data_IF_089772124500
#
_entry.id   IF_089772124500
#
_cell.length_a   1.000
_cell.length_b   1.000
_cell.length_c   1.000
_cell.angle_alpha   90.00
_cell.angle_beta   90.00
_cell.angle_gamma   90.00
#
_symmetry.space_group_name_H-M   'P 1'
#
loop_
_entity.id
_entity.type
_entity.pdbx_description
1 polymer ?
#
# COMPACT_ATOMS: atom_id res chain seq x y z
N UNK A 1 29.84 0.14 -23.23
CA UNK A 1 28.94 1.20 -22.82
C UNK A 1 27.38 0.34 -22.34
N UNK A 2 27.18 -0.06 -21.54
CA UNK A 2 25.96 -0.47 -21.08
C UNK A 2 24.37 -0.21 -21.67
N UNK A 3 23.54 0.15 -22.59
CA UNK A 3 22.19 0.83 -22.65
C UNK A 3 21.55 0.99 -21.25
N UNK A 4 21.20 1.78 -20.88
CA UNK A 4 20.47 2.10 -19.63
C UNK A 4 19.34 1.75 -19.90
N UNK A 5 18.48 0.72 -19.54
CA UNK A 5 16.77 0.60 -20.60
C UNK A 5 16.16 1.80 -20.00
N UNK A 6 15.48 2.10 -20.65
CA UNK A 6 14.37 3.62 -20.74
C UNK A 6 13.45 2.59 -20.19
N UNK A 7 13.29 3.11 -18.88
CA UNK A 7 11.74 2.31 -18.31
C UNK A 7 10.60 3.51 -17.88
N UNK A 8 9.60 3.73 -18.25
CA UNK A 8 8.60 5.05 -18.09
C UNK A 8 8.53 4.60 -16.62
N UNK A 9 8.31 5.56 -15.89
CA UNK A 9 7.81 5.87 -14.07
C UNK A 9 6.52 5.10 -14.08
N UNK A 10 5.22 5.28 -15.24
CA UNK A 10 4.06 4.76 -14.84
C UNK A 10 4.45 3.46 -14.78
N UNK A 11 5.33 2.39 -15.38
CA UNK A 11 5.51 0.94 -15.40
C UNK A 11 6.41 0.62 -14.18
N UNK A 12 6.67 1.78 -13.45
CA UNK A 12 7.35 1.10 -11.77
C UNK A 12 6.57 1.44 -10.53
N UNK A 13 6.29 0.29 -9.94
CA UNK A 13 5.95 0.45 -8.56
C UNK A 13 6.64 0.80 -7.36
N UNK A 14 6.56 1.57 -6.77
CA UNK A 14 7.40 1.52 -5.29
C UNK A 14 6.44 1.24 -4.25
N UNK A 15 7.10 0.03 -3.80
CA UNK A 15 6.58 -0.86 -2.31
C UNK A 15 7.68 -0.11 -1.09
N UNK A 16 6.11 0.50 -0.41
CA UNK A 16 6.56 0.78 1.05
C UNK A 16 6.28 0.04 2.25
N UNK A 17 6.77 -0.59 3.14
CA UNK A 17 6.43 -1.09 4.34
C UNK A 17 6.01 -0.08 5.48
N UNK A 18 4.85 -0.62 5.98
CA UNK A 18 3.76 -0.08 6.68
C UNK A 18 4.86 0.71 7.97
N UNK A 19 5.64 0.34 8.24
CA UNK A 19 6.27 0.41 9.57
C UNK A 19 7.57 1.65 8.86
N UNK A 20 8.23 1.98 7.71
CA UNK A 20 8.57 3.36 7.82
C UNK A 20 7.80 4.46 8.07
N UNK A 21 6.39 4.41 7.85
CA UNK A 21 5.41 5.56 7.88
C UNK A 21 5.20 5.85 9.34
N UNK A 22 5.45 5.40 10.50
CA UNK A 22 5.61 5.15 11.55
C UNK A 22 6.91 5.97 12.60
N UNK A 23 7.35 6.82 11.63
CA UNK A 23 9.18 6.87 12.59
C UNK A 23 8.29 8.80 12.20
N UNK A 24 9.27 9.54 13.19
CA UNK A 24 9.85 11.30 12.87
C UNK A 24 9.97 11.31 11.25
N UNK A 25 10.36 11.06 10.52
CA UNK A 25 10.14 10.90 9.28
C UNK A 25 9.10 10.60 8.01
N UNK A 26 8.12 10.76 8.60
CA UNK A 26 7.02 9.97 7.99
C UNK A 26 6.86 11.33 6.95
N UNK A 27 6.65 12.32 7.24
CA UNK A 27 5.81 13.67 6.59
C UNK A 27 6.83 14.07 5.30
N UNK A 28 8.54 13.70 5.76
CA UNK A 28 9.25 13.68 4.52
C UNK A 28 9.05 13.00 3.84
N UNK A 29 8.78 11.66 4.13
CA UNK A 29 8.73 10.70 3.64
C UNK A 29 7.71 10.79 2.66
N UNK A 30 6.43 10.65 3.17
CA UNK A 30 5.15 11.60 2.25
C UNK A 30 4.98 12.53 1.48
N UNK A 31 6.18 13.52 1.84
CA UNK A 31 6.54 14.13 0.59
C UNK A 31 7.45 14.10 -0.31
N UNK A 32 8.47 12.77 -0.50
CA UNK A 32 8.80 12.54 -1.24
C UNK A 32 8.46 11.48 -2.10
N UNK A 33 7.39 10.48 -1.66
CA UNK A 33 5.84 10.00 -2.28
C UNK A 33 5.38 11.00 -3.34
N UNK A 34 4.54 11.96 -2.97
CA UNK A 34 4.04 12.51 -3.41
C UNK A 34 4.76 13.04 -4.93
N UNK A 35 6.00 13.80 -4.90
CA UNK A 35 6.84 14.28 -5.66
C UNK A 35 7.36 13.19 -6.90
N UNK A 36 7.42 11.80 -6.24
CA UNK A 36 7.50 10.68 -7.46
C UNK A 36 6.42 10.18 -8.11
N UNK A 37 5.13 10.23 -7.32
CA UNK A 37 3.64 10.42 -8.00
C UNK A 37 3.02 10.99 -9.17
N UNK A 38 3.75 12.28 -8.82
CA UNK A 38 4.01 13.48 -9.75
C UNK A 38 4.18 13.59 -10.67
N UNK A 39 5.36 12.29 -10.90
CA UNK A 39 6.05 12.07 -11.87
C UNK A 39 5.45 10.62 -13.25
N UNK A 40 4.64 10.43 -12.37
CA UNK A 40 3.69 8.96 -12.57
C UNK A 40 3.88 7.49 -12.17
N UNK A 41 4.99 7.67 -11.27
CA UNK A 41 5.23 6.29 -10.53
C UNK A 41 3.83 6.09 -9.68
N UNK A 42 3.94 4.64 -9.51
CA UNK A 42 2.83 4.38 -8.35
C UNK A 42 3.08 3.76 -7.30
N UNK A 43 2.37 3.92 -6.32
CA UNK A 43 3.09 3.61 -4.90
C UNK A 43 2.35 2.78 -4.26
N UNK A 44 2.84 1.38 -3.79
CA UNK A 44 1.72 0.46 -2.46
C UNK A 44 2.43 0.58 -1.66
N UNK A 45 1.59 0.61 -0.25
CA UNK A 45 1.79 0.30 0.71
C UNK A 45 1.86 -1.14 0.82
N UNK A 46 3.31 -1.57 1.71
CA UNK A 46 2.93 -2.96 1.78
C UNK A 46 3.26 -4.15 3.12
N UNK A 47 3.21 -5.22 3.37
CA UNK A 47 2.81 -5.72 4.34
C UNK A 47 1.79 -5.64 4.94
N UNK A 48 0.07 -4.76 4.60
CA UNK A 48 -0.73 -4.69 5.40
C UNK A 48 -1.43 -5.15 5.90
N UNK A 49 -1.54 -5.49 7.51
CA UNK A 49 -1.82 -6.67 8.11
C UNK A 49 -0.94 -7.26 9.14
N UNK A 50 0.21 -7.25 8.82
CA UNK A 50 1.21 -7.78 9.75
C UNK A 50 1.92 -7.13 11.21
N UNK A 51 0.74 -6.25 11.35
CA UNK A 51 1.02 -5.18 12.81
C UNK A 51 0.03 -5.00 13.29
N UNK A 52 0.44 -3.42 13.96
CA UNK A 52 -1.14 -2.55 14.03
C UNK A 52 -1.32 -1.87 12.90
N UNK A 53 -2.35 -2.75 11.71
CA UNK A 53 -2.56 -2.00 10.53
C UNK A 53 -3.41 -1.04 10.71
N UNK A 54 -3.01 -0.43 10.71
CA UNK A 54 -3.24 1.21 10.82
C UNK A 54 -4.24 2.16 9.49
N UNK A 55 -5.53 2.47 9.86
CA UNK A 55 -6.40 2.73 8.35
C UNK A 55 -5.77 4.24 8.58
N UNK A 56 -5.31 5.44 10.03
CA UNK A 56 -5.12 6.55 10.05
C UNK A 56 -3.86 6.59 8.93
N UNK A 57 -3.45 5.57 8.67
CA UNK A 57 -2.21 6.11 7.33
C UNK A 57 -2.80 6.63 5.97
N UNK A 58 -4.04 5.26 6.19
CA UNK A 58 -4.58 5.96 4.11
C UNK A 58 -5.24 7.37 4.53
N UNK A 59 -5.07 8.09 5.76
CA UNK A 59 -5.15 9.50 5.65
C UNK A 59 -4.80 10.83 5.20
N UNK A 60 -3.27 10.28 4.99
CA UNK A 60 -2.29 11.06 4.88
C UNK A 60 -0.88 10.55 4.07
N UNK A 61 -0.94 9.11 4.26
CA UNK A 61 -0.13 8.15 2.88
C UNK A 61 -1.19 8.65 1.50
N UNK A 62 0.33 9.06 0.54
CA UNK A 62 -0.33 8.90 -0.96
C UNK A 62 0.02 7.85 -1.50
N UNK A 63 -0.53 7.07 -1.19
CA UNK A 63 -0.43 5.46 -1.98
C UNK A 63 -1.77 5.25 -3.23
N UNK A 64 -1.26 4.58 -4.03
CA UNK A 64 -2.46 4.18 -5.26
C UNK A 64 -2.67 2.77 -5.05
N UNK A 65 -1.66 1.54 -4.07
CA UNK A 65 -2.30 0.55 -3.91
C UNK A 65 -1.67 0.18 -2.31
N UNK A 66 -2.67 -0.49 -1.70
CA UNK A 66 -2.80 -1.81 -0.62
C UNK A 66 -2.31 -3.05 -0.81
N UNK A 67 -0.83 -3.21 -0.77
CA UNK A 67 -1.28 -5.15 -0.28
C UNK A 67 -1.32 -6.08 0.90
N UNK A 68 -2.46 -6.51 0.93
CA UNK A 68 -2.70 -7.04 1.97
C UNK A 68 -2.20 -8.21 2.38
N UNK A 69 -1.11 -8.55 3.70
CA UNK A 69 -0.37 -9.45 3.50
C UNK A 69 -0.76 -10.64 3.41
N UNK A 70 -0.03 -12.06 3.36
CA UNK A 70 -0.68 -13.53 3.76
C UNK A 70 -0.51 -13.80 4.58
N UNK A 71 0.05 -13.30 5.99
CA UNK A 71 -0.52 -13.81 7.27
C UNK A 71 -1.97 -13.26 7.48
N UNK A 72 -2.73 -11.95 6.66
CA UNK A 72 -3.74 -11.76 7.09
C UNK A 72 -5.09 -12.19 5.53
N UNK A 73 -4.43 -12.89 4.84
CA UNK A 73 -5.28 -13.56 4.06
C UNK A 73 -5.59 -15.13 4.16
N UNK A 74 -4.22 -15.54 4.95
CA UNK A 74 -4.53 -16.66 5.53
C UNK A 74 -5.43 -17.21 7.05
N UNK A 75 -5.60 -16.48 7.41
CA UNK A 75 -7.11 -15.85 7.91
C UNK A 75 -8.56 -16.06 8.01
N UNK A 76 -8.54 -15.92 6.38
CA UNK A 76 -9.89 -16.00 6.10
C UNK A 76 -10.84 -16.65 5.54
N UNK A 77 -11.92 -16.86 6.04
CA UNK A 77 -12.78 -18.02 6.19
C UNK A 77 -14.51 -17.73 6.12
N UNK A 78 -15.09 -18.23 5.91
CA UNK A 78 -16.42 -17.83 5.86
C UNK A 78 -17.06 -17.42 7.58
N UNK A 79 -17.92 -16.28 7.98
CA UNK A 79 -18.24 -15.75 9.14
C UNK A 79 -16.82 -15.51 9.66
N UNK A 80 -15.49 -15.34 9.41
CA UNK A 80 -14.17 -15.28 10.28
C UNK A 80 -14.53 -13.07 10.52
N UNK A 81 -13.82 -12.91 11.34
CA UNK A 81 -13.44 -11.42 11.18
C UNK A 81 -13.11 -11.16 10.92
N UNK A 82 -11.85 -11.93 10.45
CA UNK A 82 -10.93 -11.04 9.81
C UNK A 82 -11.79 -11.21 8.06
N UNK A 83 -12.44 -11.50 7.57
CA UNK A 83 -13.27 -11.69 6.50
C UNK A 83 -14.16 -9.92 6.56
N UNK A 84 -14.68 -10.14 7.65
CA UNK A 84 -15.69 -8.42 7.73
C UNK A 84 -14.91 -7.24 7.99
N UNK A 85 -13.37 -7.40 8.31
CA UNK A 85 -12.26 -6.32 8.16
C UNK A 85 -11.70 -5.90 6.76
N UNK A 86 -10.97 -7.11 6.14
CA UNK A 86 -10.98 -6.86 4.70
C UNK A 86 -11.98 -6.02 3.81
N UNK A 87 -13.35 -6.83 4.05
CA UNK A 87 -14.23 -6.52 3.18
C UNK A 87 -14.54 -4.74 3.48
N UNK A 88 -14.48 -4.45 5.01
CA UNK A 88 -14.54 -2.96 5.43
C UNK A 88 -13.43 -2.12 4.71
N UNK A 89 -12.11 -2.61 5.05
CA UNK A 89 -10.69 -1.90 4.45
C UNK A 89 -10.89 -1.89 2.74
N UNK A 90 -11.88 -2.90 1.77
CA UNK A 90 -12.14 -2.95 0.38
C UNK A 90 -12.72 -1.88 0.43
N UNK A 91 -14.33 -1.71 1.14
CA UNK A 91 -14.85 -0.50 1.26
C UNK A 91 -13.79 1.09 1.05
N UNK A 92 -13.35 1.46 2.20
CA UNK A 92 -12.87 2.19 2.32
C UNK A 92 -11.62 2.38 1.11
N UNK A 93 -10.83 1.50 0.88
CA UNK A 93 -9.44 2.17 -0.37
C UNK A 93 -10.67 1.84 -1.59
N UNK A 94 -11.77 2.03 -1.89
CA UNK A 94 -12.62 1.95 -3.01
C UNK A 94 -13.13 3.17 -2.71
N UNK A 95 -13.52 3.70 -1.95
CA UNK A 95 -13.72 5.80 -1.50
C UNK A 95 -12.75 6.43 -1.92
N UNK A 96 -11.40 5.77 -1.38
CA UNK A 96 -9.97 6.97 -1.31
C UNK A 96 -9.70 6.28 -3.06
N UNK A 97 -10.24 5.40 -4.06
CA UNK A 97 -9.64 5.28 -5.12
C UNK A 97 -8.10 4.89 -5.35
N UNK A 98 -8.00 3.70 -3.59
CA UNK A 98 -6.73 3.19 -4.02
C UNK A 98 -7.16 1.59 -4.46
N UNK A 99 -6.36 1.01 -5.22
CA UNK A 99 -6.55 -0.29 -5.51
C UNK A 99 -6.15 -1.49 -3.91
N UNK A 100 -6.51 -2.40 -3.96
CA UNK A 100 -6.61 -3.62 -2.73
C UNK A 100 -5.69 -4.50 -3.85
N UNK A 101 -4.71 -5.58 -3.51
CA UNK A 101 -4.00 -6.77 -3.98
C UNK A 101 -3.63 -7.64 -2.57
N UNK A 102 -4.01 -9.16 -2.88
CA UNK A 102 -3.88 -9.72 -1.68
C UNK A 102 -2.68 -10.79 -2.16
N UNK A 103 -1.55 -10.80 -1.38
CA UNK A 103 -0.25 -11.41 -1.63
C UNK A 103 -1.01 -12.84 -0.99
N UNK A 104 0.25 -13.89 -1.43
CA UNK A 104 0.45 -15.17 -1.34
C UNK A 104 -0.60 -16.40 -1.20
N UNK A 105 -1.24 -15.87 -2.32
CA UNK A 105 -2.75 -16.88 -2.74
C UNK A 105 -2.50 -17.58 -2.95
#
# INVERSE_FOLDING_TARGET
MRLRPHVQLDHIILEVTESVYLGRLADEIAGQIRKLRERGLRVALDDFGTGYASLTHLLTMPVDIIKIDKSFIDQLGPLEPACFIVEGLVQIAKKLGIRVVAEGI
#
